data_IF_949695698077
#
_entry.id   IF_949695698077
#
_cell.length_a   1.000
_cell.length_b   1.000
_cell.length_c   1.000
_cell.angle_alpha   90.00
_cell.angle_beta   90.00
_cell.angle_gamma   90.00
#
_symmetry.space_group_name_H-M   'P 1'
#
loop_
_entity.id
_entity.type
_entity.pdbx_description
1 polymer ?
#
# COMPACT_ATOMS: atom_id res chain seq x y z
N UNK A 1 -46.08 -0.97 3.77
CA UNK A 1 -46.74 -2.27 4.72
C UNK A 1 -47.04 -3.39 3.45
N UNK A 2 -46.51 -3.51 2.58
CA UNK A 2 -46.95 -4.78 1.41
C UNK A 2 -45.74 -5.16 1.01
N UNK A 3 -45.41 -6.36 1.56
CA UNK A 3 -44.11 -6.97 1.77
C UNK A 3 -44.58 -8.21 2.30
N UNK A 4 -44.56 -9.52 2.11
CA UNK A 4 -44.16 -10.65 2.47
C UNK A 4 -45.39 -12.00 1.58
N UNK A 5 -45.56 -12.47 0.38
CA UNK A 5 -46.58 -13.03 -0.25
C UNK A 5 -45.23 -14.09 -1.50
N UNK A 6 -44.10 -14.14 -1.28
CA UNK A 6 -42.89 -14.93 -2.28
C UNK A 6 -42.11 -15.51 -0.88
N UNK A 7 -43.00 -16.31 -0.79
CA UNK A 7 -42.35 -18.07 0.12
C UNK A 7 -43.64 -18.64 0.01
N UNK A 8 -43.39 -20.08 -0.88
CA UNK A 8 -43.99 -21.21 -0.98
C UNK A 8 -43.80 -22.16 -2.05
N UNK A 9 -42.58 -21.99 -3.05
CA UNK A 9 -41.84 -22.92 -3.12
C UNK A 9 -40.95 -24.05 -2.36
N UNK A 10 -41.31 -24.99 -2.29
CA UNK A 10 -40.49 -25.99 -0.97
C UNK A 10 -38.81 -26.03 -1.68
N UNK A 11 -38.26 -25.89 -1.35
CA UNK A 11 -36.99 -26.54 -1.50
C UNK A 11 -36.75 -28.50 -2.02
N UNK A 12 -36.27 -27.95 -3.11
CA UNK A 12 -36.27 -29.60 -3.49
C UNK A 12 -35.55 -30.61 -2.66
N UNK A 13 -35.80 -31.82 -2.27
CA UNK A 13 -35.48 -32.94 -1.55
C UNK A 13 -33.67 -32.86 -1.94
N UNK A 14 -33.12 -32.34 -3.34
CA UNK A 14 -31.89 -32.38 -3.56
C UNK A 14 -30.99 -31.24 -3.23
N UNK A 15 -31.91 -29.97 -2.71
CA UNK A 15 -31.42 -29.04 -2.21
C UNK A 15 -31.47 -28.73 -0.67
N UNK A 16 -32.43 -29.63 0.00
CA UNK A 16 -32.07 -29.81 1.63
C UNK A 16 -31.20 -30.49 2.17
N UNK A 17 -30.71 -31.48 1.18
CA UNK A 17 -29.35 -32.20 1.06
C UNK A 17 -27.81 -31.51 0.89
N UNK A 18 -27.96 -30.69 0.42
CA UNK A 18 -26.47 -30.45 -0.13
C UNK A 18 -26.55 -28.64 0.61
N UNK A 19 -28.10 -28.17 0.84
CA UNK A 19 -28.13 -27.48 1.91
C UNK A 19 -27.56 -27.67 3.70
N UNK A 20 -27.90 -28.95 4.12
CA UNK A 20 -27.47 -30.20 4.87
C UNK A 20 -26.24 -30.11 5.07
N UNK A 21 -25.67 -30.28 3.79
CA UNK A 21 -24.08 -30.71 3.75
C UNK A 21 -23.27 -29.14 4.39
N UNK A 22 -23.64 -28.18 3.35
CA UNK A 22 -23.01 -27.10 3.98
C UNK A 22 -23.57 -26.48 5.53
N UNK A 23 -24.21 -26.52 6.08
CA UNK A 23 -24.93 -26.11 7.34
C UNK A 23 -23.94 -27.70 8.48
N UNK A 24 -23.81 -28.73 7.91
CA UNK A 24 -23.02 -29.47 8.95
C UNK A 24 -21.17 -29.28 8.70
N UNK A 25 -20.89 -28.44 7.84
CA UNK A 25 -19.33 -28.11 7.78
C UNK A 25 -19.55 -26.70 8.23
N UNK A 26 -20.24 -25.55 7.91
CA UNK A 26 -20.12 -24.09 8.49
C UNK A 26 -20.08 -24.47 10.09
N UNK A 27 -21.03 -25.24 10.68
CA UNK A 27 -21.17 -25.59 12.32
C UNK A 27 -20.10 -26.65 13.30
N UNK A 28 -20.28 -27.29 12.24
CA UNK A 28 -19.26 -28.82 13.18
C UNK A 28 -18.16 -28.26 13.44
N UNK A 29 -17.24 -28.86 14.50
CA UNK A 29 -16.21 -28.74 15.08
C UNK A 29 -15.41 -29.24 14.17
N UNK A 30 -14.05 -28.40 13.90
CA UNK A 30 -13.27 -29.10 12.62
C UNK A 30 -12.60 -31.00 12.95
N UNK A 31 -12.67 -31.40 13.95
CA UNK A 31 -12.83 -32.78 13.82
C UNK A 31 -13.88 -34.01 13.16
N UNK A 32 -14.91 -33.01 13.06
CA UNK A 32 -16.39 -33.71 12.32
C UNK A 32 -15.91 -33.39 10.81
N UNK A 33 -15.38 -31.64 10.63
CA UNK A 33 -15.25 -31.52 9.32
C UNK A 33 -14.11 -32.44 8.59
N UNK A 34 -13.41 -32.79 9.13
CA UNK A 34 -11.50 -33.52 8.79
C UNK A 34 -12.01 -35.12 8.98
N UNK A 35 -12.83 -35.81 10.04
CA UNK A 35 -12.98 -37.15 10.60
C UNK A 35 -14.23 -37.63 9.98
N UNK A 36 -15.17 -37.17 9.21
CA UNK A 36 -15.93 -37.90 8.42
C UNK A 36 -17.18 -37.32 8.08
N UNK A 37 -17.12 -36.66 6.82
CA UNK A 37 -18.52 -36.66 6.25
C UNK A 37 -18.86 -37.74 5.63
N UNK A 38 -19.95 -38.10 6.12
CA UNK A 38 -20.97 -39.25 5.63
C UNK A 38 -21.99 -39.09 5.33
N UNK A 39 -22.57 -39.46 4.38
CA UNK A 39 -23.76 -39.79 3.92
C UNK A 39 -24.96 -40.33 4.79
N UNK A 40 -24.75 -40.97 5.96
CA UNK A 40 -25.74 -41.16 6.86
C UNK A 40 -26.10 -39.57 7.43
N UNK A 41 -25.19 -38.78 7.74
CA UNK A 41 -24.76 -37.81 8.93
C UNK A 41 -25.72 -36.64 7.86
N UNK A 42 -25.16 -36.51 6.64
CA UNK A 42 -26.18 -35.42 5.76
C UNK A 42 -27.51 -36.08 5.47
N UNK A 43 -27.80 -37.05 4.91
CA UNK A 43 -29.58 -37.57 5.19
C UNK A 43 -29.75 -37.39 5.97
N UNK A 44 -29.61 -37.46 7.36
CA UNK A 44 -30.26 -37.16 8.69
C UNK A 44 -30.38 -35.75 9.13
N UNK A 45 -29.04 -35.08 8.73
CA UNK A 45 -29.62 -33.55 9.20
C UNK A 45 -30.41 -33.04 8.38
N UNK A 46 -30.59 -33.73 6.86
CA UNK A 46 -31.58 -33.18 5.81
C UNK A 46 -32.95 -33.47 6.38
N UNK A 47 -33.20 -34.28 6.97
CA UNK A 47 -34.51 -35.17 7.36
C UNK A 47 -34.72 -36.18 6.45
N UNK A 48 -33.64 -37.15 5.86
CA UNK A 48 -34.23 -37.88 4.76
C UNK A 48 -33.41 -39.61 5.21
N UNK A 49 -33.60 -40.13 4.26
CA UNK A 49 -33.05 -41.39 4.43
C UNK A 49 -31.90 -41.69 3.45
N UNK A 50 -31.09 -42.64 4.28
CA UNK A 50 -29.88 -42.54 2.70
C UNK A 50 -29.98 -43.26 1.62
N UNK A 51 -31.59 -44.00 1.58
CA UNK A 51 -31.87 -44.75 0.17
C UNK A 51 -32.42 -43.16 -0.54
N UNK A 52 -32.59 -42.49 -0.13
CA UNK A 52 -33.14 -40.87 -0.72
C UNK A 52 -31.71 -40.16 -1.42
N UNK A 53 -30.96 -40.18 -0.60
CA UNK A 53 -29.88 -39.49 -0.83
C UNK A 53 -29.08 -40.22 -1.66
N UNK A 54 -28.96 -41.96 -2.16
CA UNK A 54 -28.48 -42.43 -2.95
C UNK A 54 -29.26 -42.53 -4.71
N UNK A 55 -30.52 -41.71 -4.15
CA UNK A 55 -31.42 -41.87 -5.22
C UNK A 55 -31.12 -40.32 -6.51
N UNK A 56 -30.45 -39.67 -5.37
CA UNK A 56 -29.96 -38.35 -6.74
C UNK A 56 -28.55 -38.84 -6.70
N UNK A 57 -27.52 -39.15 -6.14
CA UNK A 57 -26.18 -39.36 -6.26
C UNK A 57 -25.83 -41.03 -5.93
N UNK A 58 -25.11 -41.44 -6.80
CA UNK A 58 -24.60 -42.58 -6.59
C UNK A 58 -23.56 -42.83 -5.66
N UNK A 59 -22.52 -42.20 -5.85
CA UNK A 59 -21.79 -42.40 -5.12
C UNK A 59 -21.40 -40.62 -3.96
N UNK A 60 -20.54 -41.00 -2.43
CA UNK A 60 -20.54 -39.65 -1.99
C UNK A 60 -19.26 -38.58 -2.78
N UNK A 61 -18.79 -38.54 -3.75
CA UNK A 61 -17.78 -38.41 -4.57
C UNK A 61 -19.14 -37.09 -5.76
N UNK A 62 -20.04 -38.11 -6.13
CA UNK A 62 -21.00 -37.09 -7.23
C UNK A 62 -21.55 -36.19 -6.24
N UNK A 63 -21.75 -36.27 -5.01
CA UNK A 63 -22.60 -35.16 -4.11
C UNK A 63 -21.66 -33.92 -4.02
N UNK A 64 -20.32 -34.48 -3.37
CA UNK A 64 -19.13 -33.49 -3.40
C UNK A 64 -19.17 -32.73 -4.06
N UNK A 65 -19.20 -33.04 -5.52
CA UNK A 65 -19.01 -32.48 -6.74
C UNK A 65 -20.12 -31.19 -7.08
N UNK A 66 -21.37 -32.11 -6.54
CA UNK A 66 -22.58 -31.19 -6.59
C UNK A 66 -22.70 -30.41 -5.40
N UNK A 67 -22.56 -30.16 -4.42
CA UNK A 67 -21.99 -29.40 -2.86
C UNK A 67 -21.35 -28.59 -3.39
N UNK A 68 -19.82 -28.66 -4.42
CA UNK A 68 -19.28 -27.51 -4.89
C UNK A 68 -19.84 -26.94 -5.79
N UNK A 69 -20.75 -27.55 -6.46
CA UNK A 69 -21.38 -26.67 -7.50
C UNK A 69 -22.25 -25.32 -6.99
N UNK A 70 -23.40 -26.20 -5.96
CA UNK A 70 -24.17 -25.65 -5.06
C UNK A 70 -23.38 -23.97 -4.01
N UNK A 71 -22.00 -24.48 -3.42
CA UNK A 71 -21.50 -23.61 -3.17
C UNK A 71 -21.45 -22.34 -3.83
N UNK A 72 -21.44 -22.09 -4.88
CA UNK A 72 -21.23 -21.65 -6.04
C UNK A 72 -22.35 -20.53 -6.16
N UNK A 73 -23.50 -21.13 -5.53
CA UNK A 73 -24.57 -20.75 -6.09
C UNK A 73 -25.45 -20.26 -4.84
N UNK A 74 -24.93 -20.33 -3.92
CA UNK A 74 -25.05 -19.66 -2.26
C UNK A 74 -23.73 -18.21 -1.89
N UNK A 75 -23.35 -18.15 -3.01
CA UNK A 75 -22.10 -16.84 -3.18
C UNK A 75 -23.40 -15.58 -2.81
N UNK A 76 -22.72 -15.26 -1.25
CA UNK A 76 -23.48 -13.25 -1.32
C UNK A 76 -23.36 -12.43 -2.36
N UNK A 77 -21.82 -12.71 -3.13
CA UNK A 77 -21.66 -11.69 -3.84
C UNK A 77 -22.46 -11.16 -5.01
N UNK A 78 -23.52 -11.87 -5.58
CA UNK A 78 -23.99 -11.34 -6.72
C UNK A 78 -25.10 -9.83 -6.10
N UNK A 79 -24.45 -9.32 -4.81
CA UNK A 79 -25.01 -8.29 -4.28
C UNK A 79 -23.97 -7.25 -3.93
N UNK A 80 -22.95 -7.71 -3.79
CA UNK A 80 -21.95 -7.07 -3.46
C UNK A 80 -21.08 -6.26 -4.50
N UNK A 81 -21.76 -6.23 -5.77
CA UNK A 81 -20.91 -5.94 -7.23
C UNK A 81 -21.28 -4.22 -6.98
N UNK A 82 -22.27 -4.17 -5.38
CA UNK A 82 -22.37 -2.31 -5.41
C UNK A 82 -21.23 -2.24 -4.62
N UNK A 83 -19.82 -1.83 -4.71
CA UNK A 83 -19.02 -0.82 -3.81
C UNK A 83 -20.04 0.36 -3.61
N UNK A 84 -19.72 1.11 -2.26
CA UNK A 84 -20.11 1.69 -1.71
C UNK A 84 -20.42 3.13 -2.84
N UNK A 85 -21.38 3.68 -3.35
CA UNK A 85 -21.31 4.49 -4.15
C UNK A 85 -20.13 5.66 -3.49
N UNK A 86 -19.73 5.95 -2.10
CA UNK A 86 -18.69 6.84 -1.68
C UNK A 86 -17.60 6.32 -1.67
N UNK A 87 -17.38 5.09 -2.08
CA UNK A 87 -15.87 4.57 -1.92
C UNK A 87 -15.25 4.74 -3.39
N UNK A 88 -15.99 5.01 -4.50
CA UNK A 88 -15.13 5.06 -5.70
C UNK A 88 -15.50 6.83 -6.68
N UNK A 89 -15.98 7.47 -5.90
CA UNK A 89 -15.95 9.32 -6.39
C UNK A 89 -14.26 9.71 -6.69
N UNK A 90 -14.20 9.43 -7.70
CA UNK A 90 -12.60 10.26 -8.25
C UNK A 90 -12.40 12.02 -7.68
N UNK A 91 -13.70 12.69 -7.78
CA UNK A 91 -13.68 13.78 -7.93
C UNK A 91 -14.37 14.59 -6.19
N UNK A 92 -14.26 13.64 -5.20
CA UNK A 92 -13.89 14.27 -3.91
C UNK A 92 -12.83 14.16 -3.86
N UNK A 93 -12.30 16.19 -3.35
CA UNK A 93 -11.51 16.23 -2.97
C UNK A 93 -10.59 15.60 -1.62
N UNK A 94 -11.44 14.62 -0.92
CA UNK A 94 -11.45 13.66 0.20
C UNK A 94 -10.21 12.86 -0.11
N UNK A 95 -9.13 13.08 0.29
CA UNK A 95 -8.01 12.26 0.32
C UNK A 95 -8.05 10.91 0.66
N UNK A 96 -9.01 10.38 0.88
CA UNK A 96 -9.43 9.11 1.70
C UNK A 96 -9.41 7.95 1.10
N UNK A 97 -8.89 7.81 -0.53
CA UNK A 97 -9.58 6.95 -1.11
C UNK A 97 -8.78 5.02 -0.55
N UNK A 98 -7.77 5.13 -0.03
CA UNK A 98 -6.54 4.19 0.60
C UNK A 98 -7.79 3.49 1.48
N UNK A 99 -8.14 4.80 2.44
CA UNK A 99 -9.06 4.30 3.62
C UNK A 99 -10.28 3.70 3.42
N UNK A 100 -10.91 3.87 2.09
CA UNK A 100 -12.05 3.75 2.24
C UNK A 100 -11.82 2.13 1.16
N UNK A 101 -10.31 2.06 0.50
CA UNK A 101 -10.43 0.88 -0.13
C UNK A 101 -9.61 -0.44 0.95
N UNK A 102 -8.95 0.20 2.08
CA UNK A 102 -9.14 -0.95 3.31
C UNK A 102 -10.08 -1.30 3.96
N UNK A 103 -10.99 -0.45 4.20
CA UNK A 103 -12.20 -0.47 4.40
C UNK A 103 -12.83 -1.22 3.50
N UNK A 104 -12.98 -1.33 2.60
CA UNK A 104 -13.79 -2.63 1.49
C UNK A 104 -13.32 -3.53 1.98
N UNK A 105 -11.53 -3.75 1.76
CA UNK A 105 -10.95 -5.42 1.90
C UNK A 105 -11.36 -5.66 3.18
N UNK A 106 -11.48 -5.02 4.56
CA UNK A 106 -11.46 -5.43 5.78
C UNK A 106 -13.28 -6.03 5.93
N UNK A 107 -14.26 -4.99 5.56
CA UNK A 107 -15.67 -5.75 4.76
C UNK A 107 -15.73 -7.23 4.37
N UNK A 108 -15.00 -6.61 3.33
CA UNK A 108 -14.67 -8.48 2.26
C UNK A 108 -14.22 -9.27 3.29
N UNK A 109 -13.33 -9.37 4.03
CA UNK A 109 -12.76 -10.00 4.70
C UNK A 109 -13.66 -10.69 5.78
N UNK A 110 -14.37 -9.73 6.68
CA UNK A 110 -15.62 -10.17 7.22
C UNK A 110 -16.68 -10.82 6.70
N UNK A 111 -17.00 -10.80 5.96
CA UNK A 111 -18.20 -10.96 5.14
C UNK A 111 -18.02 -12.59 4.43
N UNK A 112 -16.60 -12.64 4.33
CA UNK A 112 -15.80 -14.01 3.55
C UNK A 112 -15.91 -14.52 5.23
N UNK A 113 -15.06 -14.41 6.28
CA UNK A 113 -15.20 -15.52 7.46
C UNK A 113 -16.23 -15.97 7.95
N UNK A 114 -17.50 -15.20 7.82
CA UNK A 114 -18.73 -15.17 7.98
C UNK A 114 -19.38 -15.82 7.21
N UNK A 115 -19.33 -16.19 6.20
CA UNK A 115 -19.74 -17.38 4.63
C UNK A 115 -19.45 -18.53 5.20
N UNK A 116 -20.53 -19.73 5.03
CA UNK A 116 -20.33 -20.83 5.35
C UNK A 116 -19.59 -21.61 4.41
N UNK A 117 -19.17 -20.73 3.12
CA UNK A 117 -18.46 -21.82 1.73
C UNK A 117 -16.70 -21.55 2.40
N UNK A 118 -16.66 -20.59 2.89
CA UNK A 118 -14.91 -20.71 3.37
C UNK A 118 -14.58 -21.86 4.25
N UNK A 119 -15.19 -22.37 5.07
CA UNK A 119 -14.94 -23.69 6.00
C UNK A 119 -14.71 -24.94 4.65
N UNK A 120 -16.13 -24.96 4.07
CA UNK A 120 -16.01 -25.97 3.25
C UNK A 120 -15.04 -25.86 2.30
N UNK A 121 -14.76 -24.84 1.53
CA UNK A 121 -13.69 -24.89 0.58
C UNK A 121 -12.17 -25.28 1.47
N UNK A 122 -11.65 -24.88 2.83
CA UNK A 122 -10.57 -24.98 3.24
C UNK A 122 -10.54 -26.57 3.47
N UNK A 123 -11.57 -27.19 3.83
CA UNK A 123 -11.77 -28.43 3.93
C UNK A 123 -11.52 -29.19 2.79
N UNK A 124 -12.16 -28.51 1.55
CA UNK A 124 -11.93 -29.51 0.53
C UNK A 124 -10.35 -29.13 0.23
N UNK A 125 -9.75 -28.23 0.30
CA UNK A 125 -8.53 -28.40 -0.07
C UNK A 125 -7.28 -29.26 0.52
N UNK A 126 -8.02 -29.73 1.64
CA UNK A 126 -7.49 -31.42 2.08
C UNK A 126 -6.91 -32.38 0.81
N UNK A 127 -7.95 -31.85 0.02
CA UNK A 127 -8.29 -33.61 -0.92
C UNK A 127 -8.26 -32.92 -2.43
N UNK A 128 -7.05 -32.06 -2.66
CA UNK A 128 -6.27 -31.61 -3.67
C UNK A 128 -5.76 -32.40 -5.01
N UNK A 129 -5.58 -33.34 -4.19
CA UNK A 129 -4.66 -34.49 -4.71
C UNK A 129 -5.86 -35.22 -5.56
N UNK A 130 -7.05 -35.10 -5.47
CA UNK A 130 -8.25 -35.48 -6.10
C UNK A 130 -8.48 -34.42 -7.24
N UNK A 131 -8.21 -35.52 -9.20
CA UNK A 131 -8.20 -34.45 -9.66
C UNK A 131 -10.04 -34.04 -10.40
N UNK A 132 -10.79 -34.64 -9.52
CA UNK A 132 -12.18 -33.93 -9.79
C UNK A 132 -12.59 -32.78 -8.60
N UNK A 133 -11.69 -33.17 -7.44
CA UNK A 133 -11.99 -31.67 -6.78
C UNK A 133 -11.37 -30.32 -6.98
N UNK A 134 -10.10 -31.13 -7.36
CA UNK A 134 -9.01 -29.99 -8.16
C UNK A 134 -9.96 -29.15 -8.91
N UNK A 135 -10.38 -29.68 -9.61
CA UNK A 135 -11.23 -29.22 -11.32
C UNK A 135 -12.25 -28.06 -10.26
N UNK A 136 -13.02 -28.67 -9.53
CA UNK A 136 -14.56 -28.11 -9.09
C UNK A 136 -13.95 -26.42 -8.35
N UNK A 137 -12.49 -26.95 -7.65
CA UNK A 137 -11.94 -25.67 -6.81
C UNK A 137 -11.49 -24.76 -7.82
N UNK A 138 -10.99 -25.04 -8.84
CA UNK A 138 -9.78 -24.30 -9.62
C UNK A 138 -11.43 -23.58 -10.61
N UNK A 139 -12.62 -24.54 -10.95
CA UNK A 139 -13.77 -23.36 -11.46
C UNK A 139 -14.63 -22.26 -10.10
N UNK A 140 -14.49 -23.09 -8.95
CA UNK A 140 -14.70 -21.99 -7.75
C UNK A 140 -13.94 -20.49 -8.08
N UNK A 141 -12.90 -20.93 -7.80
CA UNK A 141 -11.73 -20.02 -8.01
C UNK A 141 -11.60 -18.84 -9.24
N UNK A 142 -11.97 -19.75 -10.27
CA UNK A 142 -11.86 -18.64 -11.92
C UNK A 142 -13.23 -17.77 -12.00
N UNK A 143 -14.65 -18.50 -11.16
CA UNK A 143 -15.41 -17.79 -10.95
C UNK A 143 -15.52 -16.68 -10.13
N UNK A 144 -15.09 -17.11 -8.89
CA UNK A 144 -14.43 -15.71 -7.99
C UNK A 144 -13.59 -14.53 -8.64
N UNK A 145 -12.52 -14.96 -9.32
CA UNK A 145 -11.87 -13.72 -9.70
C UNK A 145 -12.72 -13.01 -10.70
N UNK A 146 -13.31 -13.81 -11.71
CA UNK A 146 -13.88 -13.28 -12.33
C UNK A 146 -15.32 -11.99 -12.26
N UNK A 147 -15.63 -12.97 -10.98
CA UNK A 147 -16.67 -11.76 -10.61
C UNK A 147 -16.06 -10.86 -9.86
N UNK A 148 -14.69 -10.64 -9.17
CA UNK A 148 -13.74 -9.53 -8.72
C UNK A 148 -13.12 -9.08 -9.55
N UNK A 149 -13.00 -9.32 -11.25
CA UNK A 149 -12.22 -8.86 -11.64
C UNK A 149 -12.65 -7.47 -12.02
N UNK A 150 -13.99 -7.58 -12.58
CA UNK A 150 -14.52 -6.32 -13.22
C UNK A 150 -14.43 -5.45 -12.22
N UNK A 151 -14.92 -5.45 -11.05
CA UNK A 151 -14.91 -4.27 -10.13
C UNK A 151 -13.39 -3.92 -10.17
N UNK A 152 -12.57 -4.74 -10.00
CA UNK A 152 -10.95 -3.63 -9.87
C UNK A 152 -10.76 -3.50 -11.06
N UNK A 153 -10.86 -3.63 -12.32
CA UNK A 153 -10.42 -2.96 -13.45
C UNK A 153 -11.52 -1.43 -13.16
N UNK A 154 -12.92 -1.51 -13.01
CA UNK A 154 -13.76 -0.18 -12.78
C UNK A 154 -12.72 1.10 -11.75
N UNK A 155 -12.03 0.52 -10.53
CA UNK A 155 -11.15 0.80 -9.60
C UNK A 155 -10.12 1.51 -10.04
N UNK A 156 -9.55 0.53 -11.07
CA UNK A 156 -7.82 0.70 -11.75
C UNK A 156 -8.44 1.87 -12.80
N UNK A 157 -9.09 1.86 -13.50
CA UNK A 157 -9.61 2.64 -14.59
C UNK A 157 -9.84 4.28 -13.73
N UNK A 158 -10.61 4.37 -12.57
CA UNK A 158 -11.04 5.78 -11.82
C UNK A 158 -9.91 6.14 -11.29
N UNK A 159 -8.96 5.06 -10.82
CA UNK A 159 -7.88 5.55 -9.94
C UNK A 159 -6.54 6.08 -11.30
N UNK A 160 -7.11 6.41 -12.32
CA UNK A 160 -5.88 6.35 -13.03
C UNK A 160 -4.78 5.45 -13.16
N UNK A 161 -5.01 4.13 -12.98
CA UNK A 161 -3.79 3.00 -12.45
C UNK A 161 -4.07 1.57 -13.76
N UNK A 162 -3.00 1.47 -13.47
CA UNK A 162 -3.23 -0.01 -14.31
C UNK A 162 -2.00 -1.02 -13.77
N UNK A 163 -2.56 -2.50 -14.20
CA UNK A 163 -1.36 -3.55 -13.56
C UNK A 163 0.14 -2.85 -14.11
N UNK A 164 1.22 -2.94 -12.85
CA UNK A 164 2.47 -3.13 -13.63
C UNK A 164 2.79 -4.28 -13.92
N UNK A 165 3.90 -4.22 -14.82
CA UNK A 165 4.32 -5.25 -15.39
C UNK A 165 5.27 -6.00 -14.33
N UNK A 166 5.39 -7.42 -14.39
CA UNK A 166 4.65 -8.39 -15.16
C UNK A 166 3.05 -8.71 -14.78
N UNK A 167 2.59 -7.39 -13.61
CA UNK A 167 0.99 -8.28 -13.38
C UNK A 167 0.04 -8.08 -14.67
N UNK A 168 -0.91 -8.63 -14.67
CA UNK A 168 -1.97 -8.85 -14.90
C UNK A 168 -3.19 -8.78 -14.54
N UNK A 169 -4.39 -8.01 -14.54
CA UNK A 169 -5.03 -8.35 -13.48
C UNK A 169 -5.89 -8.95 -12.98
N UNK A 170 -5.82 -10.33 -13.94
CA UNK A 170 -6.04 -11.65 -13.61
C UNK A 170 -5.22 -12.33 -12.25
N UNK A 171 -3.37 -11.92 -12.71
CA UNK A 171 -2.49 -12.54 -11.73
C UNK A 171 -3.09 -11.71 -9.95
N UNK A 172 -3.26 -10.51 -10.31
CA UNK A 172 -3.51 -9.40 -9.06
C UNK A 172 -4.67 -10.31 -8.61
N UNK A 173 -5.42 -10.82 -9.37
CA UNK A 173 -6.96 -11.22 -8.19
C UNK A 173 -6.87 -12.52 -7.76
N UNK A 174 -5.64 -13.20 -8.27
CA UNK A 174 -5.20 -14.60 -8.11
C UNK A 174 -5.05 -14.23 -6.97
N UNK A 175 -3.53 -13.23 -6.80
CA UNK A 175 -2.66 -13.23 -5.42
C UNK A 175 -3.87 -12.53 -4.01
N UNK A 176 -4.74 -11.25 -4.55
CA UNK A 176 -5.42 -10.79 -3.52
C UNK A 176 -6.28 -12.32 -2.78
N UNK A 177 -6.80 -13.16 -3.69
CA UNK A 177 -7.60 -14.29 -3.30
C UNK A 177 -6.91 -15.17 -2.09
N UNK A 178 -5.28 -15.40 -2.68
CA UNK A 178 -4.50 -16.25 -2.03
C UNK A 178 -3.95 -15.61 -0.97
N UNK A 179 -4.21 -14.22 -0.94
CA UNK A 179 -3.58 -13.65 0.01
C UNK A 179 -5.03 -13.30 1.63
N UNK A 180 -6.16 -13.18 0.59
CA UNK A 180 -7.57 -13.46 1.62
C UNK A 180 -7.49 -14.61 2.18
N UNK A 181 -7.61 -15.49 1.76
CA UNK A 181 -7.92 -17.14 2.11
C UNK A 181 -6.43 -17.67 3.13
N UNK A 182 -5.08 -17.10 2.45
CA UNK A 182 -4.11 -17.28 3.85
C UNK A 182 -4.62 -16.54 5.29
N UNK A 183 -5.03 -15.67 5.27
CA UNK A 183 -5.08 -14.42 6.21
C UNK A 183 -6.50 -14.89 7.20
N UNK A 184 -7.27 -15.48 6.08
CA UNK A 184 -8.51 -15.97 6.82
C UNK A 184 -8.08 -17.60 7.48
N UNK A 185 -7.35 -18.21 6.93
CA UNK A 185 -6.73 -19.64 7.96
C UNK A 185 -5.76 -19.44 9.13
N UNK A 186 -5.07 -18.10 8.85
CA UNK A 186 -4.84 -17.69 10.09
C UNK A 186 -5.61 -17.16 11.04
N UNK A 187 -6.27 -16.39 10.78
CA UNK A 187 -7.24 -15.37 11.78
C UNK A 187 -8.03 -16.70 12.49
N UNK A 188 -8.53 -17.78 12.13
CA UNK A 188 -9.25 -19.01 12.63
C UNK A 188 -8.24 -19.28 13.36
N UNK A 189 -7.01 -19.48 13.09
CA UNK A 189 -5.89 -20.49 14.29
C UNK A 189 -5.60 -19.90 15.12
N UNK A 190 -5.54 -18.27 15.22
CA UNK A 190 -4.72 -17.45 15.90
C UNK A 190 -5.19 -15.77 15.64
N UNK A 191 -6.44 -15.61 16.04
CA UNK A 191 -7.00 -14.07 15.93
C UNK A 191 -6.16 -13.08 16.37
N UNK A 192 -5.66 -13.17 17.11
CA UNK A 192 -4.84 -12.28 18.23
C UNK A 192 -3.72 -11.87 17.29
N UNK A 193 -3.00 -12.59 16.65
CA UNK A 193 -1.98 -12.63 15.84
C UNK A 193 -2.10 -11.96 14.47
N UNK A 194 -3.24 -12.15 13.85
CA UNK A 194 -3.87 -11.64 12.68
C UNK A 194 -5.73 -11.00 12.75
N UNK A 195 -5.40 -9.44 13.07
CA UNK A 195 -6.50 -8.80 13.83
C UNK A 195 -7.41 -8.46 12.18
N UNK A 196 -8.84 -8.25 12.33
CA UNK A 196 -9.78 -8.20 11.12
C UNK A 196 -9.06 -7.33 10.36
N UNK A 197 -8.62 -6.21 10.77
CA UNK A 197 -7.98 -5.05 10.02
C UNK A 197 -6.43 -5.22 8.79
N UNK A 198 -5.70 -6.74 9.14
CA UNK A 198 -4.91 -6.94 8.58
C UNK A 198 -4.87 -6.97 6.97
N UNK A 199 -5.99 -7.73 6.47
CA UNK A 199 -6.65 -8.00 4.99
C UNK A 199 -6.45 -6.43 4.45
N UNK A 200 -7.29 -5.18 5.34
CA UNK A 200 -7.06 -4.00 4.37
C UNK A 200 -5.61 -3.65 4.27
N UNK A 201 -4.97 -3.84 5.45
CA UNK A 201 -3.63 -3.63 5.08
C UNK A 201 -2.31 -3.61 3.91
N UNK A 202 -2.52 -5.14 4.20
CA UNK A 202 -2.31 -6.21 2.99
C UNK A 202 -2.04 -5.78 1.48
N UNK A 203 -4.01 -5.56 1.84
CA UNK A 203 -4.51 -5.42 0.58
C UNK A 203 -3.89 -4.18 -0.20
N UNK A 204 -3.68 -3.01 0.34
CA UNK A 204 -3.63 -1.23 0.35
C UNK A 204 -2.33 -1.54 -0.40
N UNK A 205 -1.43 -2.75 0.26
CA UNK A 205 0.02 -2.62 0.24
C UNK A 205 0.30 -3.42 -1.26
N UNK A 206 -0.67 -4.41 -1.30
CA UNK A 206 -0.25 -5.57 -3.05
C UNK A 206 -0.87 -4.22 -3.76
N UNK A 207 -2.10 -3.58 -3.25
CA UNK A 207 -2.40 -2.53 -4.80
C UNK A 207 -1.42 -1.97 -4.79
N UNK A 208 -0.77 -1.22 -4.22
CA UNK A 208 0.57 0.09 -4.67
C UNK A 208 1.37 -0.33 -5.59
N UNK A 209 2.22 -1.98 -4.87
CA UNK A 209 3.23 -2.22 -5.44
C UNK A 209 2.60 -3.57 -6.44
N UNK A 210 1.38 -3.96 -7.17
CA UNK A 210 1.40 -4.38 -8.24
C UNK A 210 0.38 -3.76 -9.22
N UNK A 211 0.24 -2.61 -9.40
CA UNK A 211 -0.34 -1.16 -10.06
C UNK A 211 0.64 -0.24 -10.34
N UNK A 212 0.57 0.66 -11.25
CA UNK A 212 0.89 1.64 -11.29
C UNK A 212 0.12 2.54 -12.11
N UNK A 213 0.60 4.11 -11.88
CA UNK A 213 -0.19 5.04 -12.63
C UNK A 213 0.05 4.91 -14.04
N UNK A 214 -0.94 5.26 -14.93
CA UNK A 214 -0.59 5.11 -16.16
C UNK A 214 -0.12 5.93 -17.54
N UNK A 215 0.99 6.71 -16.40
CA UNK A 215 1.91 7.17 -17.06
C UNK A 215 3.04 7.39 -16.53
N UNK A 216 3.52 6.02 -15.73
CA UNK A 216 4.62 5.23 -14.77
C UNK A 216 5.40 4.79 -15.63
N UNK A 217 6.38 4.78 -16.22
CA UNK A 217 7.18 3.79 -17.60
C UNK A 217 7.71 2.82 -16.91
N UNK A 218 7.85 2.28 -15.03
CA UNK A 218 8.21 2.20 -14.18
C UNK A 218 7.73 0.29 -14.27
N UNK A 219 8.36 -0.38 -14.35
CA UNK A 219 8.19 -2.26 -13.81
C UNK A 219 8.29 -2.17 -12.43
N UNK A 220 8.00 -3.34 -12.12
CA UNK A 220 8.17 -4.11 -10.73
C UNK A 220 9.41 -4.40 -10.15
N UNK A 221 10.70 -4.13 -11.05
CA UNK A 221 12.11 -4.54 -10.76
C UNK A 221 12.78 -3.06 -10.50
N UNK A 222 12.08 -2.00 -11.28
CA UNK A 222 12.46 -0.53 -11.24
C UNK A 222 12.18 -0.26 -9.83
N UNK A 223 10.61 -0.72 -9.34
CA UNK A 223 9.96 -0.37 -8.04
C UNK A 223 11.05 -1.17 -6.96
N UNK A 224 11.21 -2.11 -6.73
CA UNK A 224 11.95 -3.09 -6.03
C UNK A 224 13.60 -2.71 -6.26
N UNK A 225 14.14 -2.19 -7.40
CA UNK A 225 15.74 -1.78 -7.89
C UNK A 225 15.50 -0.36 -6.71
N UNK A 226 14.69 0.34 -6.82
CA UNK A 226 14.60 1.79 -5.99
C UNK A 226 14.80 1.22 -4.59
N UNK A 227 14.07 0.11 -3.74
CA UNK A 227 13.55 -0.36 -2.58
C UNK A 227 15.07 -0.70 -2.28
N UNK A 228 15.62 -1.80 -3.12
CA UNK A 228 16.86 -2.49 -2.68
C UNK A 228 17.79 -1.93 -2.88
N UNK A 229 17.54 -0.46 -3.82
CA UNK A 229 19.19 0.18 -3.79
C UNK A 229 19.62 1.15 -2.75
N UNK A 230 18.14 1.23 -1.39
CA UNK A 230 17.99 2.18 -0.71
C UNK A 230 18.77 1.73 0.73
N UNK A 231 19.39 0.33 1.11
CA UNK A 231 19.90 0.51 1.93
C UNK A 231 21.43 0.12 1.65
N UNK A 232 21.90 0.07 0.41
CA UNK A 232 22.92 0.95 0.02
C UNK A 232 23.17 2.20 0.07
N UNK A 233 22.25 3.02 -0.68
CA UNK A 233 22.29 4.44 -0.23
C UNK A 233 22.50 4.96 1.58
N UNK A 234 21.37 3.96 2.44
CA UNK A 234 21.50 4.57 4.04
C UNK A 234 22.90 4.07 4.50
N UNK A 235 23.38 2.94 3.63
CA UNK A 235 24.62 2.35 4.96
C UNK A 235 25.88 3.49 4.10
N UNK A 236 26.12 4.02 2.43
CA UNK A 236 26.73 4.27 2.09
C UNK A 236 26.90 5.98 3.27
N UNK A 237 25.66 6.25 3.13
CA UNK A 237 25.46 7.79 4.25
C UNK A 237 26.49 7.51 5.42
N UNK A 238 25.77 6.28 5.81
CA UNK A 238 26.56 5.63 7.39
C UNK A 238 28.45 5.50 7.62
N UNK A 239 28.32 5.10 6.18
CA UNK A 239 30.20 4.56 6.23
C UNK A 239 30.81 5.89 5.26
N UNK A 240 30.48 6.78 5.23
CA UNK A 240 30.84 7.96 4.91
C UNK A 240 30.78 9.02 5.84
N UNK A 241 30.64 9.02 6.68
CA UNK A 241 29.94 9.61 8.60
C UNK A 241 31.77 8.86 9.23
N UNK A 242 32.20 7.73 8.45
CA UNK A 242 33.24 7.09 9.33
C UNK A 242 34.80 7.86 8.25
N UNK A 243 34.55 8.45 6.81
CA UNK A 243 35.42 9.17 5.98
C UNK A 243 35.75 10.37 6.61
N UNK A 244 35.04 10.92 7.18
CA UNK A 244 35.04 11.94 7.77
C UNK A 244 36.18 12.06 8.83
N UNK A 245 36.73 11.13 9.25
CA UNK A 245 38.07 10.75 10.17
C UNK A 245 39.05 10.86 9.15
N UNK A 246 39.16 11.52 8.12
CA UNK A 246 40.56 12.00 6.95
C UNK A 246 40.27 13.42 7.42
N UNK A 247 41.42 13.92 8.35
CA UNK A 247 41.74 14.73 9.27
C UNK A 247 41.36 16.32 8.33
N UNK A 248 41.83 16.63 7.26
CA UNK A 248 41.46 17.90 6.73
C UNK A 248 40.87 18.28 5.71
N UNK A 249 39.40 17.60 5.56
CA UNK A 249 38.24 18.31 5.63
C UNK A 249 37.32 19.36 6.64
N UNK A 250 37.40 20.88 5.95
CA UNK A 250 36.38 21.48 6.75
C UNK A 250 35.20 21.74 5.73
N UNK A 251 34.63 21.89 6.36
CA UNK A 251 33.31 22.37 5.57
C UNK A 251 32.54 23.82 5.73
N UNK A 252 32.17 24.16 4.29
CA UNK A 252 31.55 25.54 4.22
C UNK A 252 30.68 25.84 5.55
N UNK A 253 30.98 26.54 6.20
CA UNK A 253 30.18 27.89 6.48
C UNK A 253 28.75 27.96 6.84
N UNK A 254 27.68 27.63 7.02
CA UNK A 254 26.21 27.80 6.77
C UNK A 254 26.13 29.20 6.39
N UNK A 255 26.39 30.41 6.21
CA UNK A 255 26.50 31.23 5.76
C UNK A 255 27.17 31.00 4.25
N UNK A 256 27.94 30.81 4.02
CA UNK A 256 28.43 30.63 2.75
C UNK A 256 27.65 29.36 1.88
N UNK A 257 27.21 28.58 2.52
CA UNK A 257 26.22 27.46 1.86
C UNK A 257 24.30 28.58 1.53
N UNK A 258 24.62 29.48 2.11
CA UNK A 258 23.04 30.22 1.78
C UNK A 258 23.47 31.43 0.81
N UNK A 259 24.66 31.82 0.86
CA UNK A 259 25.13 33.21 0.08
C UNK A 259 25.24 32.11 -1.18
N UNK A 260 25.57 30.81 -1.42
CA UNK A 260 25.89 30.32 -2.81
C UNK A 260 24.71 29.87 -3.33
N UNK A 261 24.15 29.66 -2.56
CA UNK A 261 22.37 29.30 -2.71
C UNK A 261 21.55 30.28 -3.37
N UNK A 262 21.59 31.39 -2.92
CA UNK A 262 21.49 32.76 -3.38
C UNK A 262 21.57 32.93 -5.06
N UNK A 263 22.99 32.80 -4.86
CA UNK A 263 23.41 32.82 -5.98
C UNK A 263 22.95 31.85 -7.22
N UNK A 264 22.87 30.41 -6.74
CA UNK A 264 22.39 29.82 -7.65
C UNK A 264 20.88 29.76 -8.38
N UNK A 265 20.30 29.97 -7.10
CA UNK A 265 18.75 30.89 -7.00
C UNK A 265 18.69 31.92 -8.16
N UNK A 266 19.52 33.03 -8.36
CA UNK A 266 19.45 33.87 -9.44
C UNK A 266 20.43 33.37 -10.68
N UNK A 267 20.93 32.82 -10.99
CA UNK A 267 21.66 31.92 -12.45
C UNK A 267 20.56 31.25 -12.77
N UNK A 268 19.78 30.71 -11.65
CA UNK A 268 18.55 29.75 -12.20
C UNK A 268 17.22 30.94 -12.91
N UNK A 269 16.96 31.84 -11.82
CA UNK A 269 16.16 32.84 -12.82
C UNK A 269 16.68 33.47 -14.11
N UNK A 270 18.00 33.67 -14.01
CA UNK A 270 18.22 34.01 -15.54
C UNK A 270 18.46 33.00 -16.68
N UNK A 271 18.25 32.07 -16.20
CA UNK A 271 18.52 30.51 -17.26
C UNK A 271 17.59 29.61 -16.85
N UNK A 272 18.00 28.00 -17.13
CA UNK A 272 16.82 26.92 -16.93
C UNK A 272 18.32 26.18 -16.20
N UNK A 273 17.37 24.85 -15.52
CA UNK A 273 18.32 24.14 -14.58
C UNK A 273 19.17 23.45 -15.58
N UNK A 274 18.90 23.33 -16.42
CA UNK A 274 20.07 22.39 -18.01
C UNK A 274 20.91 23.25 -17.74
N UNK A 275 20.90 24.50 -17.84
CA UNK A 275 21.93 25.09 -18.41
C UNK A 275 23.08 25.95 -17.23
N UNK A 276 22.60 25.61 -15.76
CA UNK A 276 23.34 25.72 -15.02
C UNK A 276 24.64 25.32 -14.64
N UNK A 277 25.63 25.74 -14.65
CA UNK A 277 26.81 25.15 -14.48
C UNK A 277 27.80 24.68 -12.83
N UNK A 278 28.25 23.77 -12.09
CA UNK A 278 28.76 24.27 -10.95
C UNK A 278 30.04 25.03 -10.91
N UNK A 279 30.39 25.72 -12.11
CA UNK A 279 31.50 26.41 -11.94
C UNK A 279 31.20 27.83 -12.34
N UNK A 280 30.03 28.07 -12.59
CA UNK A 280 29.23 29.39 -12.95
C UNK A 280 29.02 29.70 -11.76
N UNK A 281 28.58 28.73 -11.31
CA UNK A 281 27.66 29.41 -9.07
C UNK A 281 29.12 29.16 -8.40
N UNK A 282 30.13 28.80 -8.42
CA UNK A 282 31.40 28.96 -7.81
C UNK A 282 32.07 29.96 -7.98
N UNK A 283 32.17 30.43 -9.69
CA UNK A 283 32.65 31.73 -9.77
C UNK A 283 31.92 32.97 -9.06
N UNK A 284 30.35 32.72 -9.69
CA UNK A 284 29.54 34.17 -9.04
C UNK A 284 29.31 34.05 -7.40
N UNK A 285 30.00 33.09 -7.02
CA UNK A 285 29.60 32.99 -5.09
C UNK A 285 31.03 33.30 -4.62
N UNK A 286 32.48 33.54 -5.37
CA UNK A 286 33.58 33.84 -5.11
C UNK A 286 34.15 32.82 -4.40
N UNK A 287 33.72 31.55 -4.90
CA UNK A 287 33.95 30.11 -4.23
C UNK A 287 34.63 29.20 -4.98
N UNK A 288 35.92 28.57 -4.72
CA UNK A 288 36.72 27.48 -5.04
C UNK A 288 35.86 26.71 -5.59
N UNK A 289 35.95 25.85 -7.13
CA UNK A 289 34.74 25.24 -7.66
C UNK A 289 35.30 23.32 -7.01
N UNK A 290 36.51 23.07 -6.54
CA UNK A 290 36.30 21.89 -6.10
C UNK A 290 35.80 21.95 -4.53
N UNK A 291 36.07 22.71 -3.82
CA UNK A 291 35.90 23.19 -2.42
C UNK A 291 33.87 23.36 -3.04
N UNK A 292 33.46 23.75 -3.29
CA UNK A 292 32.02 23.51 -3.82
C UNK A 292 31.71 22.15 -4.40
N UNK A 293 31.95 21.49 -5.22
CA UNK A 293 31.66 20.01 -5.38
C UNK A 293 32.63 19.15 -4.22
N UNK A 294 33.00 19.78 -3.15
CA UNK A 294 33.21 18.84 -1.89
C UNK A 294 32.21 19.05 -1.01
N UNK A 295 31.33 20.05 -1.21
CA UNK A 295 30.39 20.26 -0.20
C UNK A 295 29.16 20.07 -0.56
N UNK A 296 29.07 20.49 -2.06
CA UNK A 296 27.46 20.04 -2.50
C UNK A 296 27.32 18.38 -3.11
N UNK A 297 28.63 18.10 -3.27
CA UNK A 297 28.50 16.30 -4.01
C UNK A 297 28.72 16.76 -5.75
N UNK A 298 27.73 17.37 -6.14
CA UNK A 298 27.16 17.56 -7.87
C UNK A 298 26.13 18.87 -7.87
N UNK A 299 25.53 19.02 -8.81
CA UNK A 299 25.01 20.52 -9.11
C UNK A 299 23.41 19.70 -8.32
N UNK A 300 23.53 18.22 -8.25
CA UNK A 300 22.30 17.91 -8.01
C UNK A 300 22.16 18.32 -6.45
N UNK A 301 23.01 18.21 -5.59
CA UNK A 301 22.80 18.53 -4.09
C UNK A 301 22.79 20.48 -4.25
N UNK A 302 23.07 20.98 -5.15
CA UNK A 302 22.62 22.59 -5.02
C UNK A 302 20.97 21.98 -4.77
N UNK A 303 20.45 21.92 -6.15
CA UNK A 303 18.83 21.67 -5.96
C UNK A 303 18.35 20.83 -4.79
N UNK A 304 19.17 20.55 -3.88
CA UNK A 304 18.63 19.69 -2.56
C UNK A 304 18.57 21.28 -1.80
N UNK A 305 19.93 21.70 -1.68
CA UNK A 305 20.25 23.05 -0.53
C UNK A 305 18.84 24.07 -1.34
N UNK A 306 18.51 24.16 -2.54
CA UNK A 306 17.36 24.73 -2.95
C UNK A 306 16.21 24.85 -2.58
N UNK A 307 15.98 23.72 -2.39
CA UNK A 307 14.54 23.17 -2.11
C UNK A 307 14.09 23.44 -0.44
N UNK A 308 15.51 22.64 0.40
CA UNK A 308 15.49 22.99 1.49
C UNK A 308 15.46 24.72 1.92
N UNK A 309 15.81 25.36 1.47
CA UNK A 309 15.92 27.20 1.83
C UNK A 309 14.87 27.51 1.82
N UNK A 310 13.97 27.28 0.31
CA UNK A 310 12.77 27.54 -0.50
C UNK A 310 12.02 26.90 0.63
N UNK A 311 11.94 26.02 1.39
CA UNK A 311 10.61 25.47 2.06
C UNK A 311 11.02 25.86 3.47
N UNK A 312 12.41 25.96 4.22
CA UNK A 312 12.56 27.36 5.15
C UNK A 312 11.75 27.96 4.97
N UNK A 313 12.17 29.00 4.20
CA UNK A 313 11.63 30.44 4.04
C UNK A 313 9.88 30.38 4.32
N UNK A 314 8.96 29.41 3.49
CA UNK A 314 8.03 29.52 3.84
C UNK A 314 7.48 29.04 5.30
N UNK A 315 7.97 27.64 5.59
CA UNK A 315 7.99 27.33 7.19
C UNK A 315 8.07 28.28 7.71
N UNK A 316 9.08 29.07 7.65
CA UNK A 316 9.13 30.37 9.08
C UNK A 316 8.28 31.28 8.61
N UNK A 317 7.30 32.01 7.43
CA UNK A 317 5.99 32.64 7.55
C UNK A 317 4.56 31.59 8.12
N UNK A 318 4.76 29.94 7.98
CA UNK A 318 3.51 29.32 8.30
C UNK A 318 3.71 29.33 10.03
N UNK A 319 2.45 30.01 10.10
CA UNK A 319 1.68 30.00 11.87
C UNK A 319 1.46 28.23 12.42
N UNK A 320 2.21 28.46 13.63
CA UNK A 320 2.28 26.92 13.88
C UNK A 320 0.89 26.71 14.76
N UNK A 321 0.33 25.81 14.57
CA UNK A 321 -0.98 25.00 15.44
C UNK A 321 -0.81 25.22 16.75
N UNK A 322 0.06 24.76 17.10
CA UNK A 322 0.90 23.73 18.31
C UNK A 322 0.40 22.19 18.82
N UNK A 323 -0.12 21.87 17.94
CA UNK A 323 -0.08 20.53 17.56
C UNK A 323 1.03 19.70 16.53
N UNK A 324 2.26 19.35 17.25
CA UNK A 324 3.43 18.97 16.29
C UNK A 324 3.00 17.80 15.32
N UNK A 325 1.45 16.82 15.02
CA UNK A 325 1.53 16.32 14.06
C UNK A 325 0.73 17.28 12.92
N UNK A 326 0.36 17.64 13.37
CA UNK A 326 -0.45 18.74 12.08
C UNK A 326 0.82 20.11 11.94
N UNK A 327 1.49 20.72 12.49
CA UNK A 327 2.86 21.11 12.10
C UNK A 327 3.63 20.19 11.21
N UNK A 328 3.79 18.87 11.71
CA UNK A 328 4.86 17.74 10.93
C UNK A 328 3.91 17.89 8.96
N UNK A 329 2.61 17.62 9.35
CA UNK A 329 2.12 17.52 8.39
C UNK A 329 1.82 19.16 7.27
N UNK A 330 2.09 20.05 7.82
CA UNK A 330 2.22 21.55 6.87
C UNK A 330 3.44 21.07 6.40
N UNK A 331 4.50 21.15 7.35
CA UNK A 331 6.15 21.00 6.70
C UNK A 331 6.37 20.03 5.44
N UNK A 332 6.02 19.03 5.41
CA UNK A 332 5.45 18.18 4.75
C UNK A 332 5.09 18.89 3.90
N UNK A 333 3.97 19.23 3.30
CA UNK A 333 3.16 19.52 2.82
C UNK A 333 3.74 20.91 1.63
N UNK A 334 4.27 21.76 2.84
CA UNK A 334 5.39 22.52 2.03
C UNK A 334 6.87 22.10 1.07
N UNK A 335 7.05 21.51 1.38
CA UNK A 335 8.39 20.36 0.70
C UNK A 335 8.14 19.99 -0.65
N UNK A 336 7.02 19.00 -0.08
CA UNK A 336 6.49 18.39 -1.09
C UNK A 336 5.60 19.30 -2.49
N UNK A 337 5.22 20.42 -1.82
CA UNK A 337 4.89 21.51 -3.05
C UNK A 337 6.16 22.02 -3.53
N UNK A 338 7.35 22.44 -2.57
CA UNK A 338 8.27 22.91 -3.20
C UNK A 338 9.17 21.83 -4.50
N UNK A 339 9.15 20.51 -4.27
CA UNK A 339 9.91 19.88 -5.35
C UNK A 339 8.74 19.80 -6.45
N UNK A 340 7.27 20.25 -6.62
CA UNK A 340 6.30 20.17 -7.54
C UNK A 340 6.59 21.44 -8.01
N UNK A 341 7.11 22.18 -7.69
CA UNK A 341 7.07 24.06 -8.23
C UNK A 341 8.36 23.83 -8.78
N UNK A 342 8.85 22.93 -8.76
CA UNK A 342 10.52 22.45 -9.52
C UNK A 342 10.56 21.13 -9.93
N UNK A 343 10.05 20.74 -11.01
CA UNK A 343 10.22 18.97 -11.21
C UNK A 343 11.38 18.84 -11.49
N UNK A 344 12.31 19.74 -11.77
CA UNK A 344 13.80 18.73 -12.55
C UNK A 344 14.63 19.15 -11.56
N UNK A 345 14.40 19.88 -10.26
CA UNK A 345 15.28 20.22 -8.80
C UNK A 345 14.58 18.71 -8.22
N UNK A 346 13.18 18.05 -8.29
CA UNK A 346 12.84 17.24 -7.89
C UNK A 346 13.17 15.96 -8.51
N UNK A 347 13.34 15.86 -9.89
CA UNK A 347 14.04 14.88 -10.49
C UNK A 347 15.55 14.29 -9.92
N UNK A 348 16.71 15.76 -9.30
CA UNK A 348 17.82 15.78 -9.29
C UNK A 348 17.77 14.84 -7.88
N UNK A 349 17.17 15.57 -7.18
CA UNK A 349 17.28 15.02 -5.74
C UNK A 349 16.91 13.60 -5.60
N UNK A 350 16.15 13.15 -6.28
CA UNK A 350 16.10 11.70 -6.39
C UNK A 350 17.12 10.73 -6.76
N UNK A 351 17.75 11.46 -7.91
CA UNK A 351 19.47 11.01 -8.20
C UNK A 351 20.20 11.14 -7.12
N UNK A 352 20.24 11.79 -5.86
CA UNK A 352 21.03 11.50 -5.07
C UNK A 352 20.57 10.39 -3.70
N UNK A 353 19.41 10.08 -3.87
CA UNK A 353 19.02 9.41 -2.97
C UNK A 353 19.06 8.03 -3.03
N UNK A 354 19.10 7.81 -5.26
CA UNK A 354 19.11 6.09 -5.71
C UNK A 354 20.73 6.12 -5.62
N UNK A 355 21.64 7.36 -5.20
CA UNK A 355 23.59 6.84 -5.21
C UNK A 355 23.53 6.74 -6.75
N UNK A 356 22.90 7.68 -7.51
CA UNK A 356 22.93 7.86 -8.87
C UNK A 356 23.91 9.22 -9.22
N UNK A 357 24.32 9.96 -7.77
CA UNK A 357 25.13 10.86 -8.26
C UNK A 357 26.25 11.11 -6.63
N UNK A 358 27.31 11.71 -6.93
CA UNK A 358 28.06 11.57 -5.91
C UNK A 358 27.43 12.58 -4.41
N UNK A 359 27.05 12.25 -3.20
CA UNK A 359 26.12 12.26 -2.35
C UNK A 359 26.75 13.81 -1.97
N UNK A 360 26.07 14.74 -1.60
CA UNK A 360 26.40 15.95 -0.81
C UNK A 360 27.16 15.89 0.95
N UNK A 361 27.92 16.84 1.38
CA UNK A 361 28.06 16.87 2.61
C UNK A 361 27.12 16.51 3.93
N UNK A 362 26.88 15.89 4.80
CA UNK A 362 26.30 16.08 5.66
C UNK A 362 25.67 17.24 5.95
N UNK A 363 26.29 18.42 6.23
CA UNK A 363 25.67 19.92 6.10
C UNK A 363 24.35 20.26 5.60
N UNK A 364 24.35 19.64 4.29
CA UNK A 364 23.20 20.08 3.26
C UNK A 364 22.14 19.24 3.54
N UNK A 365 22.13 17.81 3.82
CA UNK A 365 20.90 17.20 4.59
C UNK A 365 20.28 17.66 6.05
N UNK A 366 21.31 18.29 6.43
CA UNK A 366 21.02 19.04 7.58
C UNK A 366 20.33 20.09 7.63
N UNK A 367 20.65 20.92 6.69
CA UNK A 367 19.96 22.15 5.98
C UNK A 367 18.16 22.51 6.66
N UNK A 368 17.89 23.24 7.45
CA UNK A 368 16.26 23.71 7.95
C UNK A 368 15.46 23.49 6.62
N UNK A 369 14.47 23.30 6.54
CA UNK A 369 13.93 22.75 7.41
C UNK A 369 13.87 21.18 8.01
N UNK A 370 14.84 20.77 7.24
CA UNK A 370 15.05 18.83 7.94
C UNK A 370 15.43 18.70 9.40
N UNK A 371 16.09 18.89 10.14
CA UNK A 371 15.83 19.00 11.26
C UNK A 371 14.66 19.21 12.13
N UNK A 372 13.65 19.89 11.57
CA UNK A 372 12.30 20.06 12.35
C UNK A 372 11.69 19.09 12.22
N UNK A 373 11.57 18.15 11.00
CA UNK A 373 10.97 17.23 10.97
C UNK A 373 10.91 15.70 12.02
N UNK A 374 12.27 16.20 12.24
CA UNK A 374 12.53 15.18 13.44
C UNK A 374 12.58 15.84 15.02
N UNK A 375 12.21 16.85 15.31
CA UNK A 375 12.07 17.39 16.47
C UNK A 375 10.67 17.96 16.40
N UNK A 376 9.74 17.97 15.25
CA UNK A 376 7.68 17.87 15.42
C UNK A 376 7.57 16.50 16.11
N UNK A 377 8.41 15.12 15.33
CA UNK A 377 8.26 13.65 15.72
C UNK A 377 8.61 13.76 16.95
N UNK A 378 9.32 14.08 17.62
CA UNK A 378 10.22 14.14 19.45
C UNK A 378 9.25 14.49 20.17
N UNK A 379 8.52 16.02 20.03
CA UNK A 379 7.50 16.24 20.08
C UNK A 379 6.59 15.56 20.19
N UNK A 380 6.10 14.93 19.41
CA UNK A 380 4.60 14.40 18.79
C UNK A 380 4.63 13.40 20.23
N UNK A 381 5.77 12.47 19.99
CA UNK A 381 6.06 11.62 20.59
C UNK A 381 5.92 12.13 22.46
N UNK A 382 6.56 12.71 23.22
CA UNK A 382 6.80 12.96 24.18
C UNK A 382 5.27 13.61 24.45
N UNK A 383 4.79 14.09 23.51
CA UNK A 383 3.27 14.36 24.00
C UNK A 383 2.37 13.18 24.33
N UNK A 384 2.77 11.92 23.26
CA UNK A 384 1.82 11.19 23.56
C UNK A 384 0.85 10.31 22.60
N UNK A 385 1.30 10.82 21.06
CA UNK A 385 0.65 11.58 19.85
C UNK A 385 0.98 10.46 19.25
N UNK A 386 2.01 9.81 19.18
CA UNK A 386 2.40 8.95 18.28
C UNK A 386 2.84 7.65 18.96
N UNK A 387 3.44 6.18 18.85
CA UNK A 387 3.10 4.98 19.22
C UNK A 387 4.89 5.30 19.73
N UNK A 388 5.25 4.79 20.95
CA UNK A 388 6.55 4.75 22.10
C UNK A 388 7.84 4.26 21.41
N UNK A 389 7.31 2.88 20.52
CA UNK A 389 7.99 2.43 20.04
C UNK A 389 8.73 3.02 18.81
N UNK A 390 8.05 3.95 18.05
CA UNK A 390 8.93 4.70 16.92
C UNK A 390 10.52 5.23 17.57
N UNK A 391 11.20 4.63 16.84
CA UNK A 391 12.91 5.27 16.16
C UNK A 391 12.65 6.77 15.89
N UNK A 392 12.48 7.96 16.44
CA UNK A 392 12.45 9.12 15.52
C UNK A 392 13.02 9.38 14.23
N UNK A 393 14.72 9.07 14.96
CA UNK A 393 15.56 9.68 13.73
C UNK A 393 15.66 8.18 12.37
N UNK A 394 15.06 6.99 12.76
CA UNK A 394 14.80 6.31 11.55
C UNK A 394 13.78 6.97 10.90
N UNK A 395 12.38 7.12 11.88
CA UNK A 395 10.95 7.24 11.27
C UNK A 395 11.13 8.90 9.98
N UNK A 396 11.99 9.59 10.73
CA UNK A 396 11.91 11.07 10.55
C UNK A 396 12.78 10.89 9.19
N UNK A 397 13.73 9.95 8.68
CA UNK A 397 14.83 9.75 7.48
C UNK A 397 13.86 8.88 6.54
N UNK A 398 12.94 7.95 7.12
CA UNK A 398 11.77 7.76 5.79
C UNK A 398 10.82 8.60 6.01
N UNK A 399 10.20 9.22 6.29
CA UNK A 399 9.06 10.26 6.14
C UNK A 399 9.98 11.02 4.93
N UNK A 400 11.11 11.90 5.29
CA UNK A 400 11.98 12.55 4.32
C UNK A 400 11.90 11.99 2.59
N UNK A 401 12.33 10.35 3.32
CA UNK A 401 12.26 9.46 1.57
C UNK A 401 10.88 9.80 0.91
N UNK A 402 10.40 9.33 1.45
CA UNK A 402 8.76 9.32 1.03
C UNK A 402 8.06 10.78 0.65
N UNK A 403 8.67 11.20 0.88
CA UNK A 403 7.82 12.85 0.87
C UNK A 403 8.76 13.23 -0.59
N UNK A 404 10.24 13.05 -0.74
CA UNK A 404 11.22 13.28 -2.04
C UNK A 404 10.41 11.83 -3.10
N UNK A 405 9.67 10.86 -3.04
CA UNK A 405 9.42 10.07 -3.71
C UNK A 405 7.85 10.67 -4.08
N UNK A 406 6.82 11.19 -3.14
CA UNK A 406 5.62 11.33 -3.37
C UNK A 406 5.69 13.23 -4.23
N UNK A 407 7.02 14.00 -3.63
CA UNK A 407 7.35 15.40 -4.73
C UNK A 407 7.93 15.53 -5.91
N UNK A 408 8.83 13.74 -6.16
CA UNK A 408 9.14 13.95 -7.53
C UNK A 408 8.14 14.13 -8.66
N UNK A 409 8.59 14.75 -9.58
CA UNK A 409 7.67 14.91 -10.97
C UNK A 409 7.22 12.92 -10.81
N UNK A 410 5.76 13.33 -11.20
CA UNK A 410 5.38 12.27 -12.06
C UNK A 410 5.35 12.74 -13.15
N UNK A 411 6.39 12.23 -14.58
CA UNK A 411 5.87 12.58 -15.87
C UNK A 411 4.55 13.06 -16.46
N UNK A 412 4.15 13.55 -16.28
CA UNK A 412 2.88 14.42 -17.02
C UNK A 412 1.10 13.73 -16.70
N UNK A 413 1.06 13.32 -16.29
CA UNK A 413 -0.05 13.07 -15.69
C UNK A 413 -1.14 13.43 -14.42
N UNK A 414 -1.77 14.55 -14.63
CA UNK A 414 -2.78 14.93 -13.85
C UNK A 414 -4.08 14.29 -12.56
N UNK A 415 -3.37 13.09 -12.15
CA UNK A 415 -4.22 11.91 -11.37
C UNK A 415 -3.86 12.60 -10.09
N UNK A 416 -4.85 12.21 -9.20
CA UNK A 416 -4.60 11.94 -7.91
C UNK A 416 -3.54 11.66 -7.10
N UNK A 417 -2.95 11.97 -6.46
CA UNK A 417 -1.80 11.45 -6.32
C UNK A 417 -2.12 10.82 -4.63
N UNK A 418 -1.96 9.68 -4.34
CA UNK A 418 -2.24 9.12 -2.94
C UNK A 418 -1.03 9.60 -1.89
N UNK A 419 -1.49 10.31 -0.96
CA UNK A 419 -1.43 11.30 0.26
C UNK A 419 -0.69 10.22 1.45
N UNK A 420 0.25 8.92 0.73
CA UNK A 420 0.60 8.55 1.78
C UNK A 420 1.44 9.16 2.75
N UNK A 421 2.10 10.11 3.13
CA UNK A 421 2.51 11.04 4.12
C UNK A 421 1.34 10.84 5.24
N UNK A 422 0.44 11.46 4.66
CA UNK A 422 -1.67 11.56 5.58
C UNK A 422 -1.74 10.06 6.57
N UNK A 423 -1.61 8.71 5.34
CA UNK A 423 -1.89 7.65 5.90
C UNK A 423 -0.91 7.09 6.93
N UNK A 424 0.76 7.38 6.81
CA UNK A 424 1.54 6.89 7.56
C UNK A 424 1.53 7.70 8.99
N UNK A 425 1.34 9.34 8.95
CA UNK A 425 1.24 9.90 9.88
C UNK A 425 -0.18 9.61 10.59
N UNK A 426 -1.45 9.16 10.07
CA UNK A 426 -2.45 8.56 11.06
C UNK A 426 -2.42 7.20 11.49
N UNK A 427 -1.48 6.50 10.67
CA UNK A 427 -1.25 4.72 11.29
C UNK A 427 -0.80 4.83 12.47
N UNK A 428 0.22 6.15 12.43
CA UNK A 428 1.39 5.88 13.89
C UNK A 428 0.77 6.81 15.05
N UNK A 429 -0.63 7.54 14.53
CA UNK A 429 -1.45 8.18 15.69
C UNK A 429 -1.79 7.18 16.77
N UNK A 430 -1.83 7.43 18.12
CA UNK A 430 -2.26 6.58 19.28
C UNK A 430 -3.98 7.05 19.26
N UNK A 431 -4.76 5.91 18.88
CA UNK A 431 -6.13 6.04 19.51
C UNK A 431 -6.81 5.95 20.59
N UNK A 432 -6.64 7.49 21.71
CA UNK A 432 -7.31 7.45 22.61
C UNK A 432 -8.81 7.24 22.93
#
# INVERSE_FOLDING_TARGET
>A
METDAVQGAGSTTEQRLLDAGIDLWSTGDPATVFGGFTVSRVAKAAGVTRATFYSYWSTPEEYLRALLAHLDHRRPYHDASRVPDGAISPRSEDNRVLSRFMEACNRRFIETLASPGVRVRLGFASKMDDPEVASGLRDLYRNYEADTQMLNQELHERWGREPRPPFTDEWIQSIFAAVLDGILIRHVIDPERMPLESFGLVGAMLMMIATRATDDPRDIDDLLGAINQWPAAGLRLASMRRVEDSLTYVPLPISTIDATVAVARRLLADGSWETLDIDDVAIAAGIDADRLLRTFGSKTGIALAIVALDAEEQWQETARSGDPLVDLRTLLDIIVMELRRSPRLGQSIIQILSGSVRIPDPVIFNLPPMPDIARLLGEAKEQGLILDSINVEGFSTSLTRIMLAEGAPATLSGLNRVDSLGYILEGIRVRH
#
